data_IF_998096856194
#
_entry.id   IF_998096856194
#
_cell.length_a   1.000
_cell.length_b   1.000
_cell.length_c   1.000
_cell.angle_alpha   90.00
_cell.angle_beta   90.00
_cell.angle_gamma   90.00
#
_symmetry.space_group_name_H-M   'P 1'
#
loop_
_entity.id
_entity.type
_entity.pdbx_description
1 polymer ?
#
# COMPACT_ATOMS: atom_id res chain seq x y z
N UNK A 1 31.84 -10.07 14.49
CA UNK A 1 31.29 -8.80 14.53
C UNK A 1 29.67 -9.01 14.75
N UNK A 2 29.20 -8.35 16.01
CA UNK A 2 28.27 -9.50 16.62
C UNK A 2 27.32 -8.58 17.06
N UNK A 3 25.87 -8.40 16.48
CA UNK A 3 24.75 -7.84 17.11
C UNK A 3 24.86 -6.56 18.09
N UNK A 4 24.57 -5.31 17.22
CA UNK A 4 24.02 -4.54 18.29
C UNK A 4 22.34 -3.93 17.31
N UNK A 5 21.96 -2.87 18.05
CA UNK A 5 20.25 -2.84 18.12
C UNK A 5 20.15 -1.97 17.32
N UNK A 6 20.67 -2.00 15.85
CA UNK A 6 20.43 -1.30 14.71
C UNK A 6 20.88 -1.77 13.67
N UNK A 7 20.65 -2.95 13.03
CA UNK A 7 21.57 -3.80 11.68
C UNK A 7 20.51 -3.02 10.57
N UNK A 8 21.53 -2.90 9.37
CA UNK A 8 20.92 -2.34 8.55
C UNK A 8 19.54 -2.80 7.89
N UNK A 9 19.32 -4.33 8.13
CA UNK A 9 18.13 -5.31 7.48
C UNK A 9 17.12 -4.32 8.98
N UNK A 10 17.42 -4.23 9.58
CA UNK A 10 16.24 -3.64 10.91
C UNK A 10 16.12 -2.54 10.52
N UNK A 11 16.85 -1.83 9.89
CA UNK A 11 16.42 -0.31 9.15
C UNK A 11 15.25 -0.22 7.85
N UNK A 12 15.72 -1.73 7.24
CA UNK A 12 15.12 -2.01 6.55
C UNK A 12 13.30 -2.04 6.53
N UNK A 13 13.66 -3.11 7.63
CA UNK A 13 12.17 -3.89 7.90
C UNK A 13 11.27 -2.92 8.61
N UNK A 14 11.99 -1.39 9.40
CA UNK A 14 11.17 -0.43 9.74
C UNK A 14 10.82 0.42 9.45
N UNK A 15 11.54 -0.06 7.93
CA UNK A 15 11.21 1.29 6.40
C UNK A 15 9.59 0.69 5.76
N UNK A 16 9.22 -0.48 5.67
CA UNK A 16 8.43 -1.45 4.99
C UNK A 16 7.20 -1.46 6.03
N UNK A 17 7.31 -1.32 7.33
CA UNK A 17 6.14 -0.70 8.62
C UNK A 17 5.87 0.56 8.42
N UNK A 18 6.34 1.27 8.47
CA UNK A 18 6.43 2.85 8.94
C UNK A 18 6.15 3.60 7.36
N UNK A 19 6.98 3.63 6.33
CA UNK A 19 6.63 4.66 5.39
C UNK A 19 5.06 4.16 4.66
N UNK A 20 4.15 2.78 4.09
CA UNK A 20 2.96 2.81 3.81
C UNK A 20 2.16 3.11 4.93
N UNK A 21 2.13 3.35 6.41
CA UNK A 21 1.54 4.11 7.31
C UNK A 21 1.33 5.64 7.06
N UNK A 22 2.61 5.89 6.91
CA UNK A 22 2.89 7.75 6.44
C UNK A 22 2.15 7.35 5.41
N UNK A 23 2.28 7.21 4.13
CA UNK A 23 1.06 6.74 2.74
C UNK A 23 -0.13 7.22 2.97
N UNK A 24 -0.83 5.84 3.91
CA UNK A 24 -2.18 5.52 4.15
C UNK A 24 -2.72 6.76 4.94
N UNK A 25 -1.83 7.37 6.11
CA UNK A 25 -2.10 8.44 6.46
C UNK A 25 -2.63 9.98 5.75
N UNK A 26 -1.06 10.07 4.82
CA UNK A 26 -1.36 10.94 3.97
C UNK A 26 -2.19 10.94 2.57
N UNK A 27 -2.58 10.12 2.75
CA UNK A 27 -4.07 10.25 1.30
C UNK A 27 -5.34 10.34 2.05
N UNK A 28 -5.43 9.30 3.30
CA UNK A 28 -6.62 9.77 3.64
C UNK A 28 -6.41 10.97 4.23
N UNK A 29 -5.85 11.71 4.39
CA UNK A 29 -6.12 13.16 4.69
C UNK A 29 -6.28 13.88 3.41
N UNK A 30 -5.50 13.62 2.39
CA UNK A 30 -5.59 14.34 0.97
C UNK A 30 -7.23 14.55 0.87
N UNK A 31 -7.59 13.05 0.66
CA UNK A 31 -8.78 12.43 0.28
C UNK A 31 -9.75 13.32 1.12
N UNK A 32 -10.04 13.35 2.56
CA UNK A 32 -10.64 13.74 3.42
C UNK A 32 -11.19 15.41 3.33
N UNK A 33 -10.12 16.07 3.06
CA UNK A 33 -10.21 17.35 2.60
C UNK A 33 -10.45 17.69 0.97
N UNK A 34 -10.76 16.65 0.12
CA UNK A 34 -11.37 16.65 -1.28
C UNK A 34 -12.89 16.46 -0.74
N UNK A 35 -12.88 15.89 -0.08
CA UNK A 35 -14.44 15.57 -0.23
C UNK A 35 -14.94 16.38 1.17
N UNK A 36 -14.25 16.84 1.77
CA UNK A 36 -14.90 18.32 2.51
C UNK A 36 -14.98 19.18 1.53
N UNK A 37 -14.60 19.71 0.47
CA UNK A 37 -14.08 21.10 -0.26
C UNK A 37 -16.13 20.44 -1.11
N UNK A 38 -16.37 19.11 -1.67
CA UNK A 38 -17.09 18.60 -2.50
C UNK A 38 -18.59 19.11 -1.07
N UNK A 39 -18.42 18.72 -0.10
CA UNK A 39 -19.92 18.62 1.11
C UNK A 39 -19.91 20.06 1.02
N UNK A 40 -18.85 21.52 1.01
CA UNK A 40 -19.06 22.53 0.97
C UNK A 40 -19.63 23.53 -0.49
N UNK A 41 -19.75 22.62 -1.39
CA UNK A 41 -20.29 23.19 -2.58
C UNK A 41 -19.04 23.84 -3.18
N UNK A 42 -17.49 23.43 -3.41
CA UNK A 42 -16.51 23.55 -4.01
C UNK A 42 -16.18 23.83 -4.74
N UNK A 43 -16.78 21.68 -5.27
CA UNK A 43 -16.82 21.74 -6.73
C UNK A 43 -17.51 20.37 -6.63
N UNK A 44 -17.71 19.91 -7.49
CA UNK A 44 -18.44 18.61 -7.82
C UNK A 44 -18.20 17.26 -8.17
N UNK A 45 -16.66 17.59 -8.46
CA UNK A 45 -15.90 16.44 -9.15
C UNK A 45 -15.69 15.12 -7.90
N UNK A 46 -15.70 13.67 -8.24
CA UNK A 46 -15.19 12.85 -7.69
C UNK A 46 -13.70 12.92 -7.23
N UNK A 47 -13.23 12.76 -6.12
CA UNK A 47 -12.21 12.27 -5.46
C UNK A 47 -11.18 11.32 -5.64
N UNK A 48 -9.97 11.16 -5.91
CA UNK A 48 -9.40 12.44 -5.77
C UNK A 48 -8.44 13.31 -7.16
N UNK A 49 -9.77 12.58 -8.61
CA UNK A 49 -9.46 12.94 -9.74
C UNK A 49 -10.93 13.05 -10.69
N UNK A 50 -11.05 14.45 -11.08
CA UNK A 50 -10.09 15.52 -11.41
C UNK A 50 -10.53 15.80 -9.39
N UNK A 51 -11.33 15.98 -8.87
CA UNK A 51 -11.36 16.42 -7.65
C UNK A 51 -11.27 17.86 -7.21
N UNK A 52 -10.54 18.02 -6.13
CA UNK A 52 -10.34 19.63 -6.02
C UNK A 52 -9.49 20.34 -6.47
N UNK A 53 -8.49 19.48 -7.64
CA UNK A 53 -7.28 19.61 -8.35
C UNK A 53 -6.59 19.32 -7.81
N UNK A 54 -5.93 19.10 -6.11
CA UNK A 54 -4.74 19.31 -5.55
C UNK A 54 -4.84 17.85 -4.71
N UNK A 55 -5.82 17.26 -4.63
CA UNK A 55 -5.74 15.52 -3.77
C UNK A 55 -4.68 14.73 -4.69
N UNK A 56 -5.21 14.81 -6.05
CA UNK A 56 -4.07 14.10 -6.79
C UNK A 56 -2.35 14.02 -6.54
N UNK A 57 -2.71 15.34 -6.54
CA UNK A 57 -1.05 15.54 -6.58
C UNK A 57 -0.36 15.44 -5.35
N UNK A 58 -0.71 15.57 -4.04
CA UNK A 58 -0.51 15.13 -3.18
C UNK A 58 -0.72 13.48 -2.78
N UNK A 59 -1.43 13.06 -3.09
CA UNK A 59 -1.24 11.12 -3.16
C UNK A 59 -0.06 10.70 -3.55
N UNK A 60 0.15 11.27 -4.79
CA UNK A 60 1.40 11.18 -5.68
C UNK A 60 2.79 11.44 -5.01
N UNK A 61 2.56 12.70 -4.60
CA UNK A 61 3.86 13.16 -3.82
C UNK A 61 4.40 12.19 -2.32
N UNK A 62 2.96 12.09 -2.03
CA UNK A 62 3.41 11.32 -0.70
C UNK A 62 3.97 9.57 -0.85
N UNK A 63 3.24 8.97 -2.20
CA UNK A 63 3.59 7.61 -2.73
C UNK A 63 5.06 7.67 -2.90
N UNK A 64 5.36 8.72 -4.27
CA UNK A 64 6.96 8.78 -4.32
C UNK A 64 7.74 8.41 -2.92
N UNK A 65 7.16 9.47 -1.88
CA UNK A 65 8.37 9.94 -0.52
C UNK A 65 8.28 7.99 0.37
N UNK A 66 7.22 7.25 -0.18
CA UNK A 66 6.81 6.43 1.16
C UNK A 66 7.73 5.52 0.31
N UNK A 67 7.44 4.71 -0.95
CA UNK A 67 8.58 4.21 -1.59
C UNK A 67 10.04 4.66 -1.75
N UNK A 68 10.51 5.65 -2.08
CA UNK A 68 11.72 5.90 -1.80
C UNK A 68 12.15 5.99 -0.03
N UNK A 69 11.41 6.17 0.79
CA UNK A 69 11.96 5.81 2.18
C UNK A 69 11.98 4.27 2.42
N UNK A 70 11.50 3.64 1.53
CA UNK A 70 11.62 2.16 1.36
C UNK A 70 13.04 1.54 1.29
N UNK A 71 13.25 2.27 -0.37
CA UNK A 71 14.81 2.13 -0.68
C UNK A 71 15.80 2.70 -0.15
N UNK A 72 15.23 3.91 0.55
CA UNK A 72 17.09 4.41 1.25
C UNK A 72 17.23 3.23 2.33
N UNK A 73 16.48 2.49 2.39
CA UNK A 73 16.85 1.69 3.37
C UNK A 73 17.47 -0.01 3.53
N UNK A 74 16.15 -0.24 2.32
CA UNK A 74 16.88 -1.61 1.93
C UNK A 74 17.33 -1.64 0.50
N UNK A 75 18.02 -0.80 0.23
CA UNK A 75 19.01 -0.63 -1.28
C UNK A 75 20.14 -0.88 -0.64
N UNK A 76 20.82 -1.40 0.17
CA UNK A 76 21.96 -1.68 0.59
C UNK A 76 23.04 -0.40 0.49
N UNK A 77 24.30 -0.19 -0.21
CA UNK A 77 24.46 1.22 -0.68
C UNK A 77 24.43 1.99 -1.29
N UNK A 78 23.68 1.69 -2.30
CA UNK A 78 23.38 2.81 -3.36
C UNK A 78 22.17 3.29 -3.12
N UNK A 79 21.13 2.79 -2.11
CA UNK A 79 20.07 3.46 -1.29
C UNK A 79 19.11 3.34 -2.95
N UNK A 80 19.51 1.83 -3.48
CA UNK A 80 18.32 2.29 -4.54
C UNK A 80 17.23 1.00 -4.77
N UNK A 81 16.51 0.73 -5.29
CA UNK A 81 15.72 -0.58 -5.85
C UNK A 81 15.43 -1.32 -6.90
N UNK A 82 16.98 -1.02 -7.30
CA UNK A 82 17.47 -1.35 -8.72
C UNK A 82 17.40 -3.24 -8.58
N UNK A 83 17.81 -3.81 -7.70
CA UNK A 83 18.17 -5.36 -7.62
C UNK A 83 20.12 -5.73 -7.22
N UNK A 84 20.82 -4.18 -7.01
CA UNK A 84 22.13 -4.20 -7.29
C UNK A 84 22.41 -4.29 -5.43
N UNK A 85 22.47 -4.79 -4.64
CA UNK A 85 23.00 -4.83 -3.41
C UNK A 85 21.86 -4.59 -2.65
N UNK A 86 20.30 -4.48 -3.02
CA UNK A 86 19.57 -4.96 -2.31
C UNK A 86 19.40 -5.97 -1.43
N UNK A 87 18.29 -5.41 -0.11
CA UNK A 87 17.92 -7.12 0.71
C UNK A 87 16.90 -7.51 0.40
N UNK A 88 17.58 -8.90 -0.17
CA UNK A 88 16.46 -9.69 -0.66
C UNK A 88 15.03 -10.20 0.05
N UNK A 89 13.93 -10.26 -0.52
CA UNK A 89 12.35 -11.06 0.43
C UNK A 89 12.93 -11.49 1.45
N UNK A 90 14.01 -12.79 0.76
CA UNK A 90 13.90 -13.56 2.36
C UNK A 90 14.88 -13.44 3.01
N UNK A 91 15.86 -12.40 3.20
CA UNK A 91 16.68 -11.67 4.07
C UNK A 91 15.91 -11.06 5.07
N UNK A 92 14.81 -9.94 4.35
CA UNK A 92 14.18 -9.09 5.40
C UNK A 92 12.92 -9.98 5.84
N UNK A 93 12.94 -10.85 5.73
CA UNK A 93 11.63 -12.31 6.07
C UNK A 93 10.41 -11.51 5.60
N UNK A 94 10.42 -11.11 4.47
CA UNK A 94 8.87 -10.65 3.76
C UNK A 94 8.33 -12.36 2.78
N UNK A 95 7.11 -12.52 2.97
CA UNK A 95 6.19 -13.59 2.18
C UNK A 95 6.76 -13.63 0.42
N UNK A 96 6.89 -14.50 0.16
CA UNK A 96 7.20 -14.72 -1.26
C UNK A 96 6.16 -14.40 -2.50
N UNK A 97 5.12 -14.19 -1.72
CA UNK A 97 3.71 -13.79 -3.25
C UNK A 97 3.02 -12.59 -2.50
N UNK A 98 2.71 -11.77 -3.29
CA UNK A 98 1.79 -10.47 -2.73
C UNK A 98 0.05 -10.50 -2.40
N UNK A 99 -0.45 -10.57 -1.65
CA UNK A 99 -1.93 -10.46 -1.74
C UNK A 99 -2.51 -10.50 -3.36
N UNK A 100 -3.20 -11.28 -3.33
CA UNK A 100 -4.63 -10.93 -4.71
C UNK A 100 -5.09 -10.34 -4.12
N UNK A 101 -5.10 -9.02 -4.00
CA UNK A 101 -6.40 -7.37 -3.92
C UNK A 101 -6.50 -6.80 -5.42
N UNK A 102 -7.45 -6.40 -5.31
CA UNK A 102 -7.17 -5.17 -6.07
C UNK A 102 -8.06 -3.85 -5.92
N UNK A 103 -7.33 -2.73 -6.81
CA UNK A 103 -7.54 -1.53 -6.05
C UNK A 103 -8.39 -1.08 -6.88
N UNK A 104 -9.76 0.07 -5.94
CA UNK A 104 -10.89 -0.11 -6.94
C UNK A 104 -10.67 0.68 -8.48
N UNK A 105 -11.23 0.77 -9.14
CA UNK A 105 -10.60 1.14 -10.35
C UNK A 105 -9.32 1.19 -11.09
N UNK A 106 -8.26 0.14 -9.96
CA UNK A 106 -7.11 -0.43 -10.93
C UNK A 106 -6.71 -1.43 -10.80
N UNK A 107 -5.26 -1.32 -10.84
CA UNK A 107 -4.31 -3.25 -10.93
C UNK A 107 -4.83 -3.60 -9.69
N UNK A 108 -4.84 -5.15 -10.32
CA UNK A 108 -4.12 -6.30 -8.89
C UNK A 108 -2.97 -6.24 -8.79
N UNK A 109 -2.71 -6.59 -7.42
CA UNK A 109 -1.65 -6.63 -6.69
C UNK A 109 -0.80 -8.03 -6.71
N UNK A 110 -2.25 -8.66 -6.82
CA UNK A 110 -1.28 -10.30 -6.48
C UNK A 110 0.00 -10.93 -7.82
N UNK A 111 0.96 -11.37 -6.85
CA UNK A 111 2.06 -11.48 -7.81
C UNK A 111 3.40 -12.21 -6.84
N UNK A 112 4.34 -12.84 -7.78
CA UNK A 112 5.42 -13.22 -6.79
C UNK A 112 6.80 -12.25 -6.94
N UNK A 113 6.49 -12.28 -5.69
CA UNK A 113 8.21 -11.21 -4.77
C UNK A 113 9.63 -11.98 -4.80
N UNK A 114 9.94 -11.70 -6.22
CA UNK A 114 11.72 -12.01 -6.13
C UNK A 114 12.96 -11.31 -5.81
N UNK A 115 11.80 -9.75 -5.83
CA UNK A 115 13.36 -8.77 -5.45
C UNK A 115 12.88 -7.83 -4.59
N UNK A 116 13.62 -7.19 -4.23
CA UNK A 116 12.94 -5.80 -3.07
C UNK A 116 12.51 -5.08 -3.92
N UNK A 117 11.99 -4.59 -5.24
CA UNK A 117 11.50 -3.78 -6.12
C UNK A 117 9.97 -4.52 -6.11
N UNK A 118 9.64 -5.40 -6.03
CA UNK A 118 8.26 -6.75 -6.35
C UNK A 118 7.80 -6.38 -4.95
N UNK A 119 8.77 -6.20 -3.87
CA UNK A 119 8.05 -6.05 -2.57
C UNK A 119 7.42 -4.72 -2.13
N UNK A 120 8.08 -3.89 -2.80
CA UNK A 120 7.89 -2.10 -2.51
C UNK A 120 6.25 -2.21 -3.59
N UNK A 121 6.76 -2.31 -4.72
CA UNK A 121 5.36 -2.80 -5.80
C UNK A 121 4.26 -3.16 -4.75
N UNK A 122 4.19 -4.27 -4.51
CA UNK A 122 3.30 -4.79 -3.30
C UNK A 122 2.74 -4.04 -2.44
N UNK A 123 3.91 -3.91 -1.56
CA UNK A 123 3.20 -2.89 -0.17
C UNK A 123 2.88 -1.52 -1.02
N UNK A 124 2.80 -0.95 -2.12
CA UNK A 124 2.47 0.40 -2.39
C UNK A 124 0.83 -0.11 -3.01
N UNK A 125 0.75 -1.31 -3.87
CA UNK A 125 -0.25 -1.56 -4.31
C UNK A 125 -1.52 -1.93 -3.17
N UNK A 126 -1.04 -2.94 -2.43
CA UNK A 126 -1.70 -3.45 -1.01
C UNK A 126 -2.29 -2.05 -0.44
N UNK A 127 -1.71 -1.12 -0.40
CA UNK A 127 -1.52 0.20 0.72
C UNK A 127 -2.35 0.70 -0.01
N UNK A 128 -2.42 1.27 -1.25
CA UNK A 128 -3.44 2.03 -1.88
C UNK A 128 -4.85 1.33 -2.23
N UNK A 129 -4.81 -0.26 -2.24
CA UNK A 129 -6.21 -0.79 -2.07
C UNK A 129 -6.90 -0.44 -0.52
N UNK A 130 -5.80 -0.85 0.53
CA UNK A 130 -6.59 -0.44 1.49
C UNK A 130 -7.30 0.37 1.92
N UNK A 131 -6.41 2.16 1.53
CA UNK A 131 -6.64 3.52 1.71
C UNK A 131 -7.77 4.00 0.95
N UNK A 132 -8.03 2.99 -0.30
CA UNK A 132 -9.23 3.28 -1.37
C UNK A 132 -10.26 2.50 -0.62
N UNK A 133 -10.57 1.59 -0.06
CA UNK A 133 -11.50 1.08 0.76
C UNK A 133 -11.88 1.65 1.97
N UNK A 134 -11.10 2.21 2.59
CA UNK A 134 -11.41 3.09 3.85
C UNK A 134 -12.19 4.33 3.57
N UNK A 135 -11.58 5.34 2.40
CA UNK A 135 -12.00 6.22 2.04
C UNK A 135 -13.45 6.41 1.46
N UNK A 136 -13.63 4.65 0.72
CA UNK A 136 -15.12 4.64 0.19
C UNK A 136 -15.85 4.60 1.17
N UNK A 137 -15.44 3.75 2.44
CA UNK A 137 -16.11 3.55 3.07
C UNK A 137 -16.98 4.82 4.15
N UNK A 138 -16.12 6.19 4.30
CA UNK A 138 -16.49 7.10 4.49
C UNK A 138 -17.21 8.32 3.83
N UNK A 139 -17.76 7.82 2.66
CA UNK A 139 -18.58 8.74 1.80
C UNK A 139 -19.56 8.19 1.12
N UNK A 140 -20.55 7.63 2.17
CA UNK A 140 -21.82 6.80 1.03
C UNK A 140 -22.75 7.62 0.41
N UNK A 141 -22.60 8.59 0.71
CA UNK A 141 -23.84 9.72 0.02
C UNK A 141 -22.92 10.23 -1.46
N UNK A 142 -21.95 9.95 -1.71
CA UNK A 142 -21.45 10.25 -2.92
C UNK A 142 -20.93 9.04 -3.87
N UNK A 143 -20.94 8.13 -3.36
CA UNK A 143 -20.18 7.03 -4.22
C UNK A 143 -20.80 5.78 -3.29
N UNK A 144 -20.89 4.66 -4.59
CA UNK A 144 -21.25 3.15 -3.48
C UNK A 144 -19.64 2.31 -3.46
N UNK A 145 -20.29 1.69 -2.62
CA UNK A 145 -19.09 0.94 -1.81
C UNK A 145 -18.26 -0.05 -2.80
N UNK A 146 -17.23 -0.08 -3.15
CA UNK A 146 -16.77 -0.44 -4.04
C UNK A 146 -16.97 -2.31 -3.91
N UNK A 147 -16.84 -3.11 -5.01
CA UNK A 147 -17.18 -4.86 -4.53
C UNK A 147 -15.87 -5.30 -4.31
N UNK A 148 -14.33 -4.68 -4.83
CA UNK A 148 -13.18 -4.94 -4.53
C UNK A 148 -12.98 -4.94 -3.44
N UNK A 149 -13.84 -3.73 -2.66
CA UNK A 149 -13.24 -3.77 -0.98
C UNK A 149 -14.13 -5.08 -0.32
N UNK A 150 -15.13 -5.66 -0.72
CA UNK A 150 -15.60 -6.56 -0.51
C UNK A 150 -14.66 -8.20 -0.33
N UNK A 151 -13.91 -8.09 0.00
CA UNK A 151 -12.68 -9.26 -0.12
C UNK A 151 -13.35 -10.28 0.57
N UNK A 152 -14.25 -11.04 0.42
CA UNK A 152 -14.28 -12.41 1.21
C UNK A 152 -13.47 -13.33 2.24
N UNK A 153 -13.08 -13.08 3.57
CA UNK A 153 -12.26 -13.81 3.88
C UNK A 153 -12.55 -15.14 3.59
N UNK A 154 -11.95 -15.90 2.41
CA UNK A 154 -12.48 -17.29 2.15
C UNK A 154 -12.36 -18.04 3.58
N UNK A 155 -13.71 -18.61 3.73
CA UNK A 155 -13.63 -19.20 4.64
C UNK A 155 -12.86 -20.74 4.10
N UNK A 156 -11.78 -20.84 4.80
CA UNK A 156 -10.74 -22.32 5.08
C UNK A 156 -11.53 -23.24 5.17
N UNK A 157 -12.14 -23.66 3.79
CA UNK A 157 -12.94 -25.32 3.66
C UNK A 157 -11.86 -26.16 4.08
N UNK A 158 -12.18 -26.69 5.31
CA UNK A 158 -11.58 -27.98 5.93
C UNK A 158 -12.10 -29.09 5.67
N UNK A 159 -11.92 -29.70 4.44
CA UNK A 159 -12.74 -30.97 4.18
C UNK A 159 -11.88 -31.93 4.71
N UNK A 160 -12.61 -31.93 5.77
CA UNK A 160 -12.69 -33.34 7.00
C UNK A 160 -12.86 -34.69 5.79
N UNK A 161 -11.52 -35.65 5.58
CA UNK A 161 -12.11 -36.65 5.07
C UNK A 161 -12.68 -37.89 6.05
N UNK A 162 -13.84 -38.73 5.62
CA UNK A 162 -14.18 -38.96 5.87
C UNK A 162 -13.65 -40.50 6.01
N UNK A 163 -13.29 -41.48 6.84
CA UNK A 163 -13.02 -42.55 6.75
C UNK A 163 -14.10 -43.17 7.02
N UNK A 164 -14.46 -44.37 5.81
CA UNK A 164 -15.37 -45.98 6.59
C UNK A 164 -14.64 -46.56 6.68
#
# INVERSE_FOLDING_TARGET
MQSGTASPLNSCQRAIGSAPTQFVESKSKALQKCWDARLKGLHSNSCPTPGDGIAAGRIQRAQVKAMGAICRRCGGSDLACDGAGDFTPAQIGFVGTCPSVTVPGGSSCGGPINSLQDLVACVDCVSEFKVDCADALTVPGFESYPTQCNVQVGTTSTTIPSTT
#
